data_IF_210213814522
#
_entry.id   IF_210213814522
#
_cell.length_a   1.000
_cell.length_b   1.000
_cell.length_c   1.000
_cell.angle_alpha   90.00
_cell.angle_beta   90.00
_cell.angle_gamma   90.00
#
_symmetry.space_group_name_H-M   'P 1'
#
loop_
_entity.id
_entity.type
_entity.pdbx_description
1 polymer ?
#
# COMPACT_ATOMS: atom_id res chain seq x y z
N UNK A 1 51.16 24.86 -31.04
CA UNK A 1 50.02 24.22 -30.39
C UNK A 1 48.90 25.69 -30.28
N UNK A 2 47.83 25.36 -31.05
CA UNK A 2 46.88 25.73 -31.06
C UNK A 2 45.91 26.07 -30.00
N UNK A 3 45.94 26.45 -28.93
CA UNK A 3 44.86 26.75 -27.48
C UNK A 3 43.67 25.93 -28.22
N UNK A 4 42.66 25.00 -27.87
CA UNK A 4 41.59 24.66 -28.39
C UNK A 4 40.67 25.40 -27.37
N UNK A 5 39.56 26.50 -28.05
CA UNK A 5 38.60 26.95 -27.51
C UNK A 5 37.56 26.31 -26.55
N UNK A 6 37.97 26.94 -25.47
CA UNK A 6 37.50 26.49 -23.82
C UNK A 6 35.76 26.11 -24.57
N UNK A 7 35.21 24.43 -24.55
CA UNK A 7 33.88 24.86 -24.99
C UNK A 7 33.09 25.14 -23.78
N UNK A 8 32.37 26.56 -24.16
CA UNK A 8 31.23 26.90 -22.98
C UNK A 8 30.53 25.89 -23.09
N UNK A 9 29.79 25.18 -22.22
CA UNK A 9 28.67 24.41 -21.84
C UNK A 9 27.53 26.02 -22.01
N UNK A 10 26.29 26.06 -22.98
CA UNK A 10 25.30 26.83 -22.89
C UNK A 10 24.40 26.99 -21.55
N UNK A 11 24.17 27.74 -20.62
CA UNK A 11 23.40 27.63 -19.79
C UNK A 11 21.95 27.03 -19.90
N UNK A 12 21.65 26.68 -20.99
CA UNK A 12 20.47 26.19 -21.94
C UNK A 12 20.66 24.94 -21.41
N UNK A 13 22.04 24.04 -21.85
CA UNK A 13 22.34 22.57 -21.51
C UNK A 13 22.25 22.08 -20.56
N UNK A 14 22.79 23.08 -19.59
CA UNK A 14 22.84 22.97 -18.11
C UNK A 14 21.34 22.57 -17.46
N UNK A 15 20.56 23.63 -17.86
CA UNK A 15 19.01 23.87 -17.22
C UNK A 15 18.39 22.40 -17.98
N UNK A 16 18.36 21.90 -19.04
CA UNK A 16 17.62 21.12 -19.72
C UNK A 16 18.35 19.31 -19.03
N UNK A 17 19.69 19.28 -18.40
CA UNK A 17 19.86 18.43 -18.40
C UNK A 17 19.57 18.60 -16.34
N UNK A 18 19.52 19.49 -15.77
CA UNK A 18 18.91 19.05 -14.64
C UNK A 18 16.96 19.27 -14.92
N UNK A 19 16.55 19.28 -15.62
CA UNK A 19 14.88 18.95 -15.91
C UNK A 19 15.06 17.96 -15.71
N UNK A 20 15.99 17.07 -16.41
CA UNK A 20 15.74 15.61 -16.88
C UNK A 20 15.67 15.07 -15.44
N UNK A 21 17.54 15.50 -14.69
CA UNK A 21 17.66 14.87 -13.40
C UNK A 21 16.66 14.81 -12.40
N UNK A 22 16.13 15.95 -12.48
CA UNK A 22 14.42 16.35 -11.67
C UNK A 22 13.32 15.55 -11.76
N UNK A 23 12.93 15.27 -12.96
CA UNK A 23 12.22 14.43 -13.38
C UNK A 23 12.54 12.61 -12.89
N UNK A 24 13.47 12.06 -13.06
CA UNK A 24 14.04 11.05 -12.91
C UNK A 24 14.17 10.83 -11.14
N UNK A 25 14.38 11.78 -10.83
CA UNK A 25 14.80 12.00 -9.10
C UNK A 25 13.43 11.93 -8.35
N UNK A 26 12.10 12.90 -9.10
CA UNK A 26 10.50 12.92 -8.87
C UNK A 26 9.96 11.61 -9.16
N UNK A 27 10.71 10.63 -9.85
CA UNK A 27 10.08 9.50 -10.16
C UNK A 27 10.07 8.28 -9.23
N UNK A 28 12.07 8.05 -9.28
CA UNK A 28 12.45 7.11 -8.23
C UNK A 28 11.77 7.48 -6.26
N UNK A 29 11.83 8.89 -6.73
CA UNK A 29 11.23 9.45 -4.78
C UNK A 29 9.63 9.20 -5.23
N UNK A 30 8.56 9.10 -5.71
CA UNK A 30 7.33 8.61 -5.89
C UNK A 30 7.16 7.27 -5.33
N UNK A 31 8.21 6.25 -6.34
CA UNK A 31 8.17 5.17 -6.57
C UNK A 31 8.53 4.50 -4.92
N UNK A 32 9.95 5.13 -4.51
CA UNK A 32 9.96 4.75 -2.90
C UNK A 32 9.27 5.18 -1.43
N UNK A 33 8.57 6.15 -1.93
CA UNK A 33 7.52 7.13 -1.26
C UNK A 33 6.18 6.38 -0.99
N UNK A 34 5.88 5.98 -1.83
CA UNK A 34 4.30 4.91 -2.31
C UNK A 34 4.89 3.66 -1.78
N UNK A 35 6.27 2.65 -1.83
CA UNK A 35 6.32 1.81 -1.10
C UNK A 35 6.89 1.94 0.31
N UNK A 36 7.37 2.81 0.91
CA UNK A 36 7.70 3.12 2.00
C UNK A 36 6.45 3.85 3.27
N UNK A 37 5.97 4.46 2.68
CA UNK A 37 4.65 5.77 3.42
C UNK A 37 3.23 4.74 3.56
N UNK A 38 2.80 3.63 3.93
CA UNK A 38 1.44 3.48 3.89
C UNK A 38 0.35 4.57 4.01
N UNK A 39 0.98 5.88 4.05
CA UNK A 39 -0.57 6.80 4.38
C UNK A 39 -0.54 7.50 2.80
N UNK A 40 0.14 7.19 2.20
CA UNK A 40 0.67 7.77 0.90
C UNK A 40 -0.42 6.80 0.12
N UNK A 41 -0.33 5.43 0.19
CA UNK A 41 -0.87 3.94 -0.44
C UNK A 41 -2.42 4.40 -0.14
N UNK A 42 -2.78 4.58 1.53
CA UNK A 42 -4.06 4.96 1.29
C UNK A 42 -4.91 6.16 0.87
N UNK A 43 -4.12 7.27 0.83
CA UNK A 43 -5.07 8.57 -0.06
C UNK A 43 -4.90 8.32 -1.27
N UNK A 44 -4.00 7.47 -2.22
CA UNK A 44 -4.61 7.30 -3.34
C UNK A 44 -4.95 6.35 -3.82
N UNK A 45 -5.97 5.31 -2.63
CA UNK A 45 -6.45 4.11 -3.18
C UNK A 45 -7.76 4.93 -2.46
N UNK A 46 -8.34 6.30 -1.94
CA UNK A 46 -9.24 6.89 -1.47
C UNK A 46 -9.21 8.04 -2.67
N UNK A 47 -8.50 8.80 -3.29
CA UNK A 47 -9.00 9.37 -4.45
C UNK A 47 -9.44 8.49 -5.67
N UNK A 48 -8.92 7.41 -5.80
CA UNK A 48 -9.00 6.65 -7.11
C UNK A 48 -10.46 5.87 -6.66
N UNK A 49 -11.16 5.97 -5.28
CA UNK A 49 -12.30 5.22 -4.87
C UNK A 49 -13.61 6.65 -5.29
N UNK A 50 -12.93 7.82 -4.83
CA UNK A 50 -13.64 8.91 -5.19
C UNK A 50 -13.62 9.59 -6.49
N UNK A 51 -12.70 9.02 -7.54
CA UNK A 51 -13.29 9.35 -8.93
C UNK A 51 -13.88 8.20 -9.05
N UNK A 52 -13.64 7.09 -8.88
CA UNK A 52 -14.77 6.34 -9.23
C UNK A 52 -15.89 6.19 -9.18
N UNK A 53 -16.21 6.72 -8.06
CA UNK A 53 -17.74 7.30 -7.79
C UNK A 53 -18.44 8.19 -8.30
N UNK A 54 -17.55 9.11 -8.43
CA UNK A 54 -17.97 10.66 -9.33
C UNK A 54 -17.86 10.56 -10.33
N UNK A 55 -17.33 9.59 -11.24
CA UNK A 55 -17.67 9.58 -12.48
C UNK A 55 -18.77 8.02 -12.81
N UNK A 56 -19.58 8.02 -11.73
CA UNK A 56 -19.94 6.56 -12.35
C UNK A 56 -19.82 5.56 -13.17
N UNK A 57 -18.52 5.30 -12.89
CA UNK A 57 -18.10 4.60 -13.70
C UNK A 57 -17.84 3.02 -13.28
N UNK A 58 -18.80 2.37 -13.07
CA UNK A 58 -18.98 0.85 -12.64
C UNK A 58 -17.80 0.31 -13.18
N UNK A 59 -16.51 0.53 -12.22
CA UNK A 59 -15.79 -0.48 -12.62
C UNK A 59 -15.80 -1.64 -11.67
N UNK A 60 -16.70 -2.45 -12.76
CA UNK A 60 -17.69 -3.76 -12.42
C UNK A 60 -16.37 -4.81 -12.01
N UNK A 61 -14.81 -4.53 -12.20
CA UNK A 61 -14.28 -5.57 -12.29
C UNK A 61 -12.79 -5.45 -10.97
N UNK A 62 -12.49 -4.37 -10.88
CA UNK A 62 -12.17 -3.61 -9.22
C UNK A 62 -12.47 -4.13 -8.23
N UNK A 63 -12.65 -5.66 -7.89
CA UNK A 63 -12.73 -5.96 -7.02
C UNK A 63 -12.41 -6.06 -5.27
N UNK A 64 -12.85 -4.60 -4.76
CA UNK A 64 -12.52 -4.39 -3.50
C UNK A 64 -13.60 -3.54 -3.03
N UNK A 65 -14.40 -3.94 -1.73
CA UNK A 65 -15.00 -3.88 -0.83
C UNK A 65 -14.03 -2.50 -0.33
N UNK A 66 -13.82 -1.31 -0.33
CA UNK A 66 -13.30 -0.60 0.56
C UNK A 66 -13.90 -0.73 1.96
N UNK A 67 -13.61 -0.99 2.80
CA UNK A 67 -13.85 -1.08 3.88
C UNK A 67 -14.23 0.61 4.03
N UNK A 68 -14.77 1.25 4.41
CA UNK A 68 -14.66 2.28 4.65
C UNK A 68 -14.52 3.29 5.29
N UNK A 69 -13.12 3.81 4.59
CA UNK A 69 -12.01 4.55 5.00
C UNK A 69 -12.90 5.87 5.40
N UNK A 70 -12.84 6.30 6.85
CA UNK A 70 -12.98 7.57 7.03
C UNK A 70 -12.33 8.33 6.39
N UNK A 71 -13.21 9.72 5.77
CA UNK A 71 -12.42 10.59 5.06
C UNK A 71 -11.09 10.67 5.34
N UNK A 72 -10.30 10.12 5.06
CA UNK A 72 -9.00 11.03 4.91
C UNK A 72 -8.76 12.03 4.96
N UNK A 73 -8.69 12.35 6.11
CA UNK A 73 -8.23 14.12 5.71
C UNK A 73 -7.94 14.77 4.79
N UNK A 74 -8.82 15.41 3.53
CA UNK A 74 -7.86 15.44 2.60
C UNK A 74 -6.89 16.81 2.73
N UNK A 75 -6.91 17.49 3.81
CA UNK A 75 -5.87 18.37 4.20
C UNK A 75 -4.41 18.11 4.64
N UNK A 76 -4.13 16.10 4.78
CA UNK A 76 -2.91 15.80 4.98
C UNK A 76 -1.95 16.59 4.22
N UNK A 77 -0.81 16.46 4.88
CA UNK A 77 0.38 17.29 4.33
C UNK A 77 1.25 16.17 3.04
N UNK A 78 0.63 14.67 3.03
CA UNK A 78 1.37 13.68 2.17
C UNK A 78 0.07 14.32 1.04
N UNK A 79 -1.24 13.86 0.97
CA UNK A 79 -1.86 14.54 -0.05
C UNK A 79 -1.58 15.69 -0.97
N UNK A 80 -1.26 16.89 -0.19
CA UNK A 80 -0.25 18.00 -0.31
C UNK A 80 0.71 18.17 -1.55
N UNK A 81 1.88 17.25 -0.35
CA UNK A 81 3.25 17.05 -1.30
C UNK A 81 3.02 16.00 -2.00
N UNK A 82 2.17 14.96 -1.90
CA UNK A 82 1.91 14.19 -3.19
C UNK A 82 1.16 15.03 -4.65
N UNK A 83 0.67 15.77 -4.34
CA UNK A 83 -0.22 16.70 -5.14
C UNK A 83 0.86 17.47 -5.54
N UNK A 84 1.61 17.75 -5.16
CA UNK A 84 2.51 18.92 -5.47
C UNK A 84 4.00 18.04 -6.75
N UNK A 85 4.29 16.96 -6.01
CA UNK A 85 5.08 16.17 -7.06
C UNK A 85 4.54 15.97 -8.04
N UNK A 86 3.04 15.62 -8.50
CA UNK A 86 2.88 15.15 -9.72
C UNK A 86 2.61 16.18 -10.16
N UNK A 87 1.99 18.04 -9.66
CA UNK A 87 2.13 18.71 -10.46
C UNK A 87 3.40 19.23 -11.32
N UNK A 88 4.31 18.89 -10.50
CA UNK A 88 6.10 19.14 -10.46
C UNK A 88 6.62 17.99 -11.99
N UNK A 89 6.37 16.68 -11.73
CA UNK A 89 6.69 16.09 -12.86
C UNK A 89 6.16 15.78 -13.85
N UNK A 90 4.67 16.65 -13.96
CA UNK A 90 3.55 16.83 -15.16
C UNK A 90 4.42 17.88 -16.02
N UNK A 91 4.80 18.92 -15.27
CA UNK A 91 5.01 20.45 -15.64
C UNK A 91 6.18 19.81 -16.22
N UNK A 92 7.30 19.56 -15.39
CA UNK A 92 8.52 18.55 -15.96
C UNK A 92 8.83 17.89 -17.46
N UNK A 93 7.79 17.01 -17.27
CA UNK A 93 7.35 16.23 -18.96
C UNK A 93 6.88 17.24 -19.41
N UNK A 94 5.75 18.26 -19.61
CA UNK A 94 5.50 19.30 -20.87
C UNK A 94 7.10 20.01 -21.14
N UNK A 95 7.60 20.12 -20.22
CA UNK A 95 8.58 21.37 -20.20
C UNK A 95 10.25 20.63 -20.88
N UNK A 96 10.18 19.15 -21.00
CA UNK A 96 11.51 18.63 -21.28
C UNK A 96 10.82 18.37 -22.88
N UNK A 97 9.08 17.78 -23.38
CA UNK A 97 8.95 17.84 -24.03
C UNK A 97 8.80 19.19 -25.06
N UNK A 98 9.04 20.40 -24.67
CA UNK A 98 8.59 21.32 -25.55
C UNK A 98 10.19 21.79 -25.98
N UNK A 99 10.94 21.42 -25.29
CA UNK A 99 12.45 21.75 -25.47
C UNK A 99 12.87 21.12 -26.06
N UNK A 100 12.29 19.68 -26.77
CA UNK A 100 12.43 18.51 -27.63
C UNK A 100 11.68 19.31 -29.15
N UNK A 101 10.23 19.95 -28.50
CA UNK A 101 10.24 20.08 -30.16
C UNK A 101 10.45 21.26 -30.58
N UNK A 102 10.82 22.20 -30.07
CA UNK A 102 11.52 23.67 -30.05
C UNK A 102 12.56 24.03 -29.78
N UNK A 103 13.04 23.18 -29.60
CA UNK A 103 14.77 23.71 -28.69
C UNK A 103 15.91 23.34 -29.56
N UNK A 104 17.10 23.65 -29.69
CA UNK A 104 18.45 23.59 -30.25
C UNK A 104 18.14 22.12 -30.94
N UNK A 105 19.40 21.95 -32.48
CA UNK A 105 18.64 20.49 -32.84
C UNK A 105 19.49 19.65 -32.42
N UNK A 106 20.61 20.08 -30.84
CA UNK A 106 21.38 19.13 -30.43
C UNK A 106 20.48 18.47 -29.57
N UNK A 107 19.36 18.52 -29.16
CA UNK A 107 18.30 18.25 -28.48
C UNK A 107 17.50 17.01 -29.39
N UNK A 108 16.88 17.41 -30.42
CA UNK A 108 16.38 16.85 -31.26
C UNK A 108 16.70 15.56 -32.07
N UNK A 109 17.71 14.69 -31.03
CA UNK A 109 18.43 13.34 -31.43
C UNK A 109 17.49 12.08 -30.97
N UNK A 110 17.71 11.02 -31.90
CA UNK A 110 16.80 9.90 -31.69
C UNK A 110 16.86 9.52 -30.41
N UNK A 111 17.75 9.72 -29.40
CA UNK A 111 17.92 8.79 -27.98
C UNK A 111 17.32 9.75 -27.13
N UNK A 112 17.03 11.51 -27.20
CA UNK A 112 16.67 12.40 -26.42
C UNK A 112 14.73 11.85 -26.73
N UNK A 113 14.53 11.68 -27.69
CA UNK A 113 13.22 11.35 -27.84
C UNK A 113 13.27 9.37 -27.49
N UNK A 114 13.79 8.90 -27.55
CA UNK A 114 13.62 7.54 -26.91
C UNK A 114 13.31 7.37 -25.23
N UNK A 115 14.66 8.49 -24.60
CA UNK A 115 14.57 8.51 -23.30
C UNK A 115 13.09 9.27 -22.52
N UNK A 116 12.87 9.94 -23.71
CA UNK A 116 11.47 11.04 -23.30
C UNK A 116 10.30 9.93 -23.26
N UNK A 117 10.13 9.39 -24.25
CA UNK A 117 8.98 8.51 -24.48
C UNK A 117 8.89 7.34 -23.32
N UNK A 118 10.47 7.01 -23.06
CA UNK A 118 10.72 5.62 -21.78
C UNK A 118 10.09 6.29 -20.48
N UNK A 119 10.19 7.82 -20.15
CA UNK A 119 10.18 8.41 -18.75
C UNK A 119 8.57 9.08 -18.78
N UNK A 120 7.81 9.53 -20.04
CA UNK A 120 6.43 9.32 -20.29
C UNK A 120 5.81 7.84 -19.56
N UNK A 121 6.23 6.50 -20.70
CA UNK A 121 5.60 5.49 -20.34
C UNK A 121 5.89 5.09 -18.80
N UNK A 122 6.95 5.64 -18.31
CA UNK A 122 7.64 4.98 -16.64
C UNK A 122 6.18 5.86 -16.26
N UNK A 123 6.08 7.22 -15.99
CA UNK A 123 5.12 7.40 -15.22
C UNK A 123 3.61 7.03 -15.45
N UNK A 124 3.53 7.15 -16.93
CA UNK A 124 1.79 5.84 -16.84
C UNK A 124 2.06 4.54 -16.49
N UNK A 125 2.96 4.01 -16.11
CA UNK A 125 3.02 2.74 -15.88
C UNK A 125 3.24 3.19 -14.20
N UNK A 126 3.54 3.87 -13.69
CA UNK A 126 3.46 4.17 -12.19
C UNK A 126 1.97 4.30 -11.91
N UNK A 127 1.09 5.16 -12.44
CA UNK A 127 -0.02 5.60 -12.56
C UNK A 127 -1.18 4.62 -12.99
N UNK A 128 -0.95 2.80 -13.64
CA UNK A 128 -1.28 2.13 -13.36
C UNK A 128 -1.50 1.43 -12.11
N UNK A 129 -0.12 0.94 -12.26
CA UNK A 129 0.69 -0.12 -11.63
C UNK A 129 1.17 0.45 -9.72
N UNK A 130 0.95 1.69 -9.54
CA UNK A 130 0.84 2.07 -8.31
C UNK A 130 0.82 0.80 -6.82
N UNK A 131 -0.33 0.43 -7.25
CA UNK A 131 -1.28 -0.46 -6.82
C UNK A 131 0.10 -1.65 -6.00
N UNK A 132 0.60 -2.30 -6.78
CA UNK A 132 1.17 -3.41 -7.17
C UNK A 132 2.94 -2.79 -6.27
N UNK A 133 3.19 -1.98 -6.50
CA UNK A 133 4.07 -0.81 -5.87
C UNK A 133 4.04 -1.04 -4.26
N UNK A 134 2.61 -0.09 -4.11
CA UNK A 134 2.26 -0.13 -2.49
C UNK A 134 2.30 -1.37 -2.10
N UNK A 135 1.32 -2.66 -2.59
CA UNK A 135 1.51 -4.01 -2.29
C UNK A 135 2.73 -4.54 -1.87
N UNK A 136 3.98 -4.46 -2.57
CA UNK A 136 5.20 -4.48 -2.94
C UNK A 136 6.22 -3.92 -1.46
N UNK A 137 5.94 -2.72 -1.23
CA UNK A 137 6.57 -1.85 0.09
C UNK A 137 5.46 -2.55 1.20
N UNK A 138 4.12 -2.71 1.19
CA UNK A 138 3.60 -3.13 2.60
C UNK A 138 3.99 -4.37 2.65
N UNK A 139 3.98 -5.52 1.99
CA UNK A 139 4.60 -6.66 2.01
C UNK A 139 6.31 -6.70 2.67
N UNK A 140 7.18 -6.01 2.05
CA UNK A 140 8.63 -5.54 2.76
C UNK A 140 8.45 -5.01 4.09
N UNK A 141 7.51 -4.15 4.61
CA UNK A 141 7.56 -3.86 5.64
C UNK A 141 6.83 -4.44 6.73
N UNK A 142 5.80 -5.08 6.74
CA UNK A 142 5.45 -6.25 7.70
C UNK A 142 6.03 -7.74 7.57
N UNK A 143 6.91 -7.68 6.46
CA UNK A 143 7.54 -9.02 6.68
C UNK A 143 8.51 -8.90 7.60
N UNK A 144 9.10 -7.55 7.91
CA UNK A 144 9.95 -7.38 8.97
C UNK A 144 9.26 -7.25 10.40
N UNK A 145 8.19 -7.10 10.75
CA UNK A 145 7.39 -7.12 11.58
C UNK A 145 6.77 -8.26 12.19
N UNK A 146 7.04 -9.32 11.13
CA UNK A 146 6.57 -11.00 11.55
C UNK A 146 7.18 -11.27 12.76
N UNK A 147 8.79 -11.08 12.84
CA UNK A 147 9.30 -11.07 14.14
C UNK A 147 8.77 -10.67 15.22
N UNK A 148 8.52 -9.38 15.54
CA UNK A 148 7.61 -8.90 16.77
C UNK A 148 6.51 -8.98 16.85
N UNK A 149 5.45 -9.97 15.81
CA UNK A 149 4.22 -10.10 15.66
C UNK A 149 4.46 -11.78 16.22
N UNK A 150 5.40 -12.98 16.27
CA UNK A 150 5.60 -14.12 16.12
C UNK A 150 5.53 -14.45 17.44
N UNK A 151 6.23 -13.95 18.50
CA UNK A 151 5.90 -14.73 19.91
C UNK A 151 3.85 -14.20 20.56
N UNK A 152 3.51 -13.48 20.10
CA UNK A 152 2.22 -13.43 20.76
C UNK A 152 1.36 -14.81 19.72
N UNK A 153 1.31 -14.82 18.33
CA UNK A 153 1.23 -15.92 17.40
C UNK A 153 1.75 -17.54 18.07
N UNK A 154 2.90 -17.34 18.52
CA UNK A 154 3.32 -18.43 19.31
C UNK A 154 2.81 -19.23 20.17
N UNK A 155 2.15 -17.97 21.58
CA UNK A 155 1.25 -18.17 22.65
C UNK A 155 0.36 -18.45 22.11
N UNK A 156 -0.35 -17.83 20.99
CA UNK A 156 -1.95 -18.53 20.89
C UNK A 156 -2.06 -19.76 20.15
N UNK A 157 -0.97 -19.81 19.46
CA UNK A 157 -1.13 -21.68 18.94
C UNK A 157 -1.04 -22.44 20.08
N UNK A 158 -0.09 -22.19 20.82
CA UNK A 158 -0.01 -22.71 22.26
C UNK A 158 -1.37 -23.14 23.04
N UNK A 159 -2.11 -22.02 23.15
CA UNK A 159 -2.89 -22.16 23.94
C UNK A 159 -3.97 -20.89 23.69
N UNK A 160 -5.41 -21.05 22.71
CA UNK A 160 -6.11 -20.27 22.29
C UNK A 160 -7.47 -20.04 23.61
N UNK A 161 -7.84 -18.81 23.44
CA UNK A 161 -8.81 -18.68 24.68
C UNK A 161 -10.07 -19.15 25.00
N UNK A 162 -10.39 -19.69 25.56
CA UNK A 162 -12.05 -20.45 25.79
C UNK A 162 -12.86 -19.21 26.43
N UNK A 163 -12.36 -17.59 26.96
CA UNK A 163 -13.38 -16.83 27.39
C UNK A 163 -12.29 -15.83 27.42
N UNK A 164 -13.24 -14.72 27.70
CA UNK A 164 -12.40 -13.23 27.63
C UNK A 164 -11.32 -13.31 28.79
N UNK A 165 -10.14 -12.07 28.92
CA UNK A 165 -9.55 -12.25 29.50
C UNK A 165 -8.20 -11.17 29.37
N UNK A 166 -7.38 -11.13 30.13
CA UNK A 166 -5.98 -10.18 29.77
C UNK A 166 -4.73 -10.58 29.81
N UNK A 167 -4.72 -12.32 29.72
CA UNK A 167 -3.23 -13.23 30.18
C UNK A 167 -2.56 -13.03 29.31
N UNK A 168 -2.60 -12.68 28.18
CA UNK A 168 -2.01 -12.82 26.94
C UNK A 168 -0.63 -12.06 26.99
N UNK A 169 0.67 -11.79 27.28
CA UNK A 169 1.67 -11.03 27.07
C UNK A 169 1.59 -10.22 25.58
N UNK A 170 1.86 -8.87 25.65
CA UNK A 170 1.56 -7.92 24.51
C UNK A 170 0.33 -7.91 24.04
N UNK A 171 -0.93 -8.78 24.19
CA UNK A 171 -2.40 -8.42 23.46
C UNK A 171 -3.18 -7.39 24.45
N UNK A 172 -2.87 -7.59 25.89
CA UNK A 172 -3.93 -6.64 26.64
C UNK A 172 -5.11 -6.83 26.59
N UNK A 173 -5.96 -6.92 27.12
CA UNK A 173 -7.48 -7.38 27.40
C UNK A 173 -8.24 -7.73 26.16
N UNK A 174 -9.09 -8.69 25.70
CA UNK A 174 -9.93 -9.14 24.96
C UNK A 174 -11.04 -9.60 25.61
N UNK A 175 -12.30 -9.49 24.37
CA UNK A 175 -13.21 -10.27 24.21
C UNK A 175 -13.21 -11.74 23.42
N UNK A 176 -13.40 -12.96 24.20
CA UNK A 176 -13.24 -14.29 23.29
C UNK A 176 -14.47 -14.16 22.24
N UNK A 177 -14.98 -14.56 21.38
CA UNK A 177 -15.80 -14.65 20.45
C UNK A 177 -16.04 -15.29 18.97
N UNK A 178 -17.15 -16.45 19.16
CA UNK A 178 -18.82 -16.19 20.16
C UNK A 178 -17.99 -17.10 21.72
N UNK A 179 -18.99 -17.01 22.62
CA UNK A 179 -19.03 -17.39 23.58
C UNK A 179 -18.91 -19.12 23.39
N UNK A 180 -19.19 -20.00 23.12
CA UNK A 180 -19.53 -21.25 22.67
C UNK A 180 -18.78 -22.14 22.23
N UNK A 181 -17.58 -21.71 21.48
CA UNK A 181 -16.48 -22.09 20.70
C UNK A 181 -15.81 -20.24 20.09
N UNK A 182 -14.99 -19.79 20.77
CA UNK A 182 -14.33 -18.80 20.51
C UNK A 182 -13.51 -19.05 19.19
N UNK A 183 -13.35 -17.86 18.18
CA UNK A 183 -12.78 -18.40 17.17
C UNK A 183 -11.90 -16.82 16.57
N UNK A 184 -12.49 -15.96 17.35
CA UNK A 184 -12.03 -13.88 17.30
C UNK A 184 -11.77 -13.82 18.66
N UNK A 185 -10.55 -13.33 18.47
CA UNK A 185 -10.19 -12.33 20.09
C UNK A 185 -10.78 -10.64 19.33
N UNK A 186 -12.01 -10.03 19.87
CA UNK A 186 -11.59 -8.80 19.63
C UNK A 186 -10.98 -7.98 20.56
N UNK A 187 -10.02 -6.98 20.37
CA UNK A 187 -9.57 -6.48 21.32
C UNK A 187 -9.79 -5.33 21.56
N UNK A 188 -10.26 -4.67 22.95
CA UNK A 188 -10.59 -3.81 23.18
C UNK A 188 -9.93 -2.25 23.28
N UNK A 189 -8.64 -2.39 22.61
CA UNK A 189 -8.10 -1.21 22.28
C UNK A 189 -6.89 -1.86 21.09
N UNK A 190 -6.46 -1.16 20.16
CA UNK A 190 -5.45 -1.37 19.60
C UNK A 190 -4.20 -1.88 19.81
N UNK A 191 -3.50 -2.67 19.90
CA UNK A 191 -2.22 -3.32 20.31
C UNK A 191 -1.56 -3.78 19.58
N UNK A 192 -0.08 -2.58 19.73
CA UNK A 192 0.89 -2.50 18.82
C UNK A 192 2.14 -3.33 19.60
N UNK A 193 2.28 -4.36 18.92
CA UNK A 193 3.89 -5.36 19.69
C UNK A 193 5.06 -4.88 19.71
N UNK A 194 5.57 -4.79 20.30
CA UNK A 194 6.62 -4.13 20.57
C UNK A 194 7.36 -4.17 19.32
N UNK A 195 7.93 -3.19 18.88
CA UNK A 195 8.64 -3.47 17.56
C UNK A 195 8.38 -3.74 16.33
N UNK A 196 6.99 -3.93 16.86
CA UNK A 196 5.66 -3.36 14.97
C UNK A 196 5.51 -1.90 14.95
N UNK A 197 5.21 -1.71 13.48
CA UNK A 197 4.81 -0.22 12.80
C UNK A 197 3.58 -0.17 12.92
N UNK A 198 2.51 -1.23 12.88
CA UNK A 198 0.98 -1.50 13.04
C UNK A 198 0.38 -1.94 14.13
N UNK A 199 -0.41 -1.87 14.48
CA UNK A 199 -1.44 -2.17 15.69
C UNK A 199 -2.45 -3.36 15.13
N UNK A 200 -2.55 -4.23 16.19
CA UNK A 200 -3.79 -4.83 15.66
C UNK A 200 -5.13 -4.78 16.23
N UNK A 201 -6.17 -5.00 15.94
CA UNK A 201 -7.57 -4.60 15.96
C UNK A 201 -8.19 -6.10 16.39
N UNK A 202 -7.97 -7.04 15.27
CA UNK A 202 -8.81 -8.45 15.95
C UNK A 202 -7.94 -9.52 15.61
N UNK A 203 -8.12 -10.49 16.61
CA UNK A 203 -7.31 -11.73 15.60
C UNK A 203 -8.31 -13.07 15.60
N UNK A 204 -8.58 -13.63 14.64
CA UNK A 204 -9.10 -14.78 14.31
C UNK A 204 -8.24 -15.84 14.03
N UNK A 205 -8.73 -17.34 14.47
CA UNK A 205 -8.50 -18.39 13.86
C UNK A 205 -9.24 -19.26 13.37
N UNK A 206 -8.85 -19.89 12.13
CA UNK A 206 -8.78 -20.60 11.62
C UNK A 206 -9.60 -22.31 11.62
N UNK A 207 -10.20 -22.95 10.72
CA UNK A 207 -10.88 -24.01 11.30
C UNK A 207 -9.35 -25.21 11.43
N UNK A 208 -8.33 -24.58 10.42
CA UNK A 208 -7.02 -25.49 10.65
C UNK A 208 -5.76 -25.29 11.51
N UNK A 209 -6.49 -23.96 12.49
CA UNK A 209 -5.79 -23.58 13.44
C UNK A 209 -4.78 -22.62 12.92
N UNK A 210 -4.60 -21.80 11.61
CA UNK A 210 -4.03 -20.71 11.22
C UNK A 210 -4.54 -19.76 11.56
N UNK A 211 -3.79 -18.75 12.21
CA UNK A 211 -3.99 -17.18 12.57
C UNK A 211 -4.91 -15.89 11.98
N UNK A 212 -5.35 -15.00 12.05
CA UNK A 212 -5.26 -13.94 11.24
C UNK A 212 -5.04 -12.97 12.20
N UNK A 213 -4.23 -11.94 11.93
CA UNK A 213 -4.56 -10.54 12.61
C UNK A 213 -4.80 -9.54 11.85
N UNK A 214 -5.99 -8.55 12.24
CA UNK A 214 -6.31 -7.73 11.56
C UNK A 214 -5.42 -6.43 11.51
N UNK A 215 -5.09 -5.86 10.89
CA UNK A 215 -3.70 -4.64 10.80
C UNK A 215 -4.96 -3.25 10.80
N UNK A 216 -4.31 -2.71 11.54
CA UNK A 216 -5.08 -0.95 11.81
C UNK A 216 -3.74 -0.26 11.42
N UNK A 217 -4.23 1.53 11.29
CA UNK A 217 -3.12 2.07 11.35
C UNK A 217 -2.80 1.81 9.71
N UNK A 218 -1.61 2.39 9.46
CA UNK A 218 -1.49 2.32 8.40
C UNK A 218 -1.15 1.52 7.25
N UNK A 219 -1.35 0.20 7.82
CA UNK A 219 -1.74 -0.79 6.48
C UNK A 219 -3.42 -1.30 6.87
N UNK A 220 -4.32 -0.94 7.67
CA UNK A 220 -5.28 -0.61 7.87
C UNK A 220 -6.34 -1.88 6.53
N UNK A 221 -7.12 -2.99 6.27
CA UNK A 221 -7.63 -2.96 5.35
C UNK A 221 -6.75 -4.52 4.50
N UNK A 222 -5.50 -4.71 5.61
CA UNK A 222 -4.59 -6.13 5.27
C UNK A 222 -4.44 -6.93 6.26
N UNK A 223 -4.44 -7.87 6.62
CA UNK A 223 -4.43 -9.09 7.75
C UNK A 223 -3.12 -9.69 7.05
N UNK A 224 -2.39 -9.77 8.66
CA UNK A 224 -1.38 -10.47 8.66
C UNK A 224 -2.07 -12.29 9.22
N UNK A 225 -0.87 -13.23 8.79
CA UNK A 225 -1.69 -14.37 8.43
C UNK A 225 -0.50 -15.41 8.89
N UNK A 226 -0.83 -16.46 9.92
CA UNK A 226 -0.17 -17.52 9.96
C UNK A 226 -0.92 -18.90 9.90
N UNK A 227 -0.44 -19.76 8.88
CA UNK A 227 -1.01 -20.91 8.60
C UNK A 227 0.04 -21.99 8.62
N UNK A 228 -0.68 -23.14 9.11
CA UNK A 228 0.41 -24.47 9.37
C UNK A 228 0.96 -24.96 7.86
N UNK A 229 2.09 -25.76 8.00
CA UNK A 229 2.25 -25.98 6.41
C UNK A 229 1.44 -26.90 5.75
N UNK A 230 1.21 -26.35 4.49
CA UNK A 230 0.63 -26.82 3.73
C UNK A 230 -0.65 -26.19 3.31
N UNK A 231 -1.28 -25.07 4.07
CA UNK A 231 -2.58 -24.37 4.58
C UNK A 231 -2.06 -23.15 3.63
N UNK A 232 -3.22 -22.33 3.48
CA UNK A 232 -2.69 -21.25 2.06
C UNK A 232 -3.92 -19.92 3.07
N UNK A 233 -3.52 -18.53 2.83
CA UNK A 233 -4.89 -17.47 3.09
C UNK A 233 -5.97 -18.27 1.89
N UNK A 234 -7.20 -17.83 2.66
CA UNK A 234 -8.67 -18.53 1.52
C UNK A 234 -9.40 -17.36 2.45
N UNK A 235 -10.75 -17.45 1.31
CA UNK A 235 -11.55 -17.04 1.88
C UNK A 235 -12.52 -17.40 2.84
N UNK A 236 -13.32 -16.37 4.11
CA UNK A 236 -13.58 -17.37 5.43
C UNK A 236 -15.04 -16.39 5.83
N UNK A 237 -15.32 -17.06 6.62
CA UNK A 237 -16.48 -16.24 7.14
C UNK A 237 -15.91 -16.29 8.67
N UNK A 238 -15.79 -14.77 9.27
CA UNK A 238 -15.15 -14.22 10.45
C UNK A 238 -15.71 -14.99 11.41
N UNK A 239 -15.75 -14.49 12.64
CA UNK A 239 -15.95 -14.66 13.67
C UNK A 239 -17.56 -13.97 14.03
N UNK A 240 -17.43 -12.35 13.33
CA UNK A 240 -19.18 -12.15 13.59
C UNK A 240 -19.41 -12.25 12.41
N UNK A 241 -19.66 -13.35 12.07
CA UNK A 241 -20.36 -13.95 10.77
C UNK A 241 -20.17 -13.11 9.65
N UNK A 242 -19.17 -12.14 9.30
CA UNK A 242 -18.87 -11.03 8.31
C UNK A 242 -18.13 -12.29 7.06
N UNK A 243 -18.74 -12.55 6.08
CA UNK A 243 -18.09 -13.14 4.67
C UNK A 243 -16.69 -11.99 4.58
N UNK A 244 -15.45 -12.49 4.33
CA UNK A 244 -14.12 -12.14 3.51
C UNK A 244 -13.76 -12.71 2.45
N UNK A 245 -13.97 -11.95 1.21
CA UNK A 245 -13.27 -12.77 0.15
C UNK A 245 -11.80 -12.15 -0.31
N UNK A 246 -11.55 -13.19 -0.44
CA UNK A 246 -9.85 -13.16 -0.58
C UNK A 246 -9.51 -12.56 -1.81
N UNK A 247 -8.66 -11.35 -1.93
CA UNK A 247 -8.36 -10.46 -3.32
C UNK A 247 -7.15 -11.02 -3.47
N UNK A 248 -5.99 -10.62 -2.57
CA UNK A 248 -4.52 -10.98 -2.68
C UNK A 248 -4.15 -11.26 -1.74
N UNK A 249 -2.98 -12.47 -1.96
CA UNK A 249 -2.33 -12.49 -0.83
C UNK A 249 -0.45 -12.81 -1.12
N UNK A 250 0.41 -13.18 0.09
CA UNK A 250 2.03 -12.90 -0.38
C UNK A 250 2.43 -13.80 0.72
N UNK A 251 3.26 -15.02 -0.09
CA UNK A 251 3.90 -15.22 1.55
C UNK A 251 5.44 -14.37 1.92
N UNK A 252 5.33 -14.48 2.62
CA UNK A 252 6.67 -13.44 3.71
C UNK A 252 7.58 -14.42 4.18
N UNK A 253 7.55 -16.03 4.09
CA UNK A 253 8.08 -16.92 4.94
C UNK A 253 7.62 -17.41 6.23
N UNK A 254 8.10 -18.63 6.53
CA UNK A 254 7.69 -19.15 7.93
C UNK A 254 5.76 -19.98 8.03
N UNK A 255 5.14 -20.05 6.97
CA UNK A 255 3.66 -19.49 7.15
C UNK A 255 3.22 -18.62 7.67
N UNK A 256 4.00 -17.69 7.49
CA UNK A 256 3.28 -16.36 7.23
C UNK A 256 3.03 -15.81 6.18
N UNK A 257 2.33 -15.09 5.82
CA UNK A 257 1.30 -14.53 4.59
C UNK A 257 0.76 -13.14 4.92
N UNK A 258 1.02 -12.24 3.94
CA UNK A 258 0.23 -11.12 4.18
C UNK A 258 -0.96 -11.47 3.14
N UNK A 259 -2.23 -10.81 3.53
CA UNK A 259 -3.61 -11.23 2.74
C UNK A 259 -4.47 -9.73 2.59
N UNK A 260 -5.07 -9.84 2.08
CA UNK A 260 -6.24 -8.61 1.73
C UNK A 260 -7.46 -9.38 1.15
N UNK A 261 -8.74 -8.67 2.22
CA UNK A 261 -9.80 -9.90 1.85
C UNK A 261 -10.58 -7.95 1.36
N UNK A 262 -12.02 -8.60 0.66
CA UNK A 262 -12.99 -7.61 0.16
C UNK A 262 -14.29 -8.21 1.60
N UNK A 263 -14.67 -7.23 1.67
CA UNK A 263 -16.39 -7.66 2.30
C UNK A 263 -17.50 -7.48 1.53
N UNK A 264 -17.87 -8.66 1.10
CA UNK A 264 -18.94 -8.33 0.09
C UNK A 264 -20.06 -7.46 0.59
N UNK A 265 -19.90 -6.26 -0.41
CA UNK A 265 -21.50 -5.74 0.12
C UNK A 265 -23.01 -6.22 0.30
N UNK A 266 -23.68 -5.94 1.45
CA UNK A 266 -24.50 -6.58 1.58
C UNK A 266 -25.25 -6.10 0.89
N UNK A 267 -26.09 -6.90 -0.11
CA UNK A 267 -27.24 -6.13 -0.81
C UNK A 267 -28.98 -5.71 0.10
N UNK A 268 -28.50 -4.33 0.13
CA UNK A 268 -29.82 -3.70 0.74
C UNK A 268 -29.45 -2.51 1.94
N UNK A 269 -28.34 -2.48 2.35
CA UNK A 269 -27.81 -1.31 2.95
C UNK A 269 -27.74 -0.21 1.91
N UNK A 270 -27.79 1.21 1.98
CA UNK A 270 -28.39 2.47 1.02
C UNK A 270 -26.54 2.10 2.07
N UNK A 271 -25.79 3.43 0.95
CA UNK A 271 -24.54 3.99 1.51
C UNK A 271 -24.54 5.02 2.47
N UNK A 272 -23.91 4.71 3.90
CA UNK A 272 -23.98 5.61 4.66
C UNK A 272 -23.19 6.80 4.47
#
# INVERSE_FOLDING_TARGET
>A
MTAEPARRRSLASVGFSLLWALNVALFVGAVAWIAYDPVVARHLAYEQDRLATANRVILHDLGHASVPAEPVATDSPHARALTIIVVLAAAGVVAVGLALLFGPQRHRRLRSWLAFTALVAAWLGLAVSWRDVAWTGQRYRLGREVAAIEPIAAALRERWPEADGHEIPGLGPYMAYPPAGPRMLMLLHQVRAPGASNSISAIERSDAGGLRFELADGDAGAWLEWHPAGEQPASFTGGLQGSYELVRSSNLGDGWFLARYRVPRTYGQPPR
#
